data_IF_357415679795
#
_entry.id   IF_357415679795
#
_cell.length_a   1.000
_cell.length_b   1.000
_cell.length_c   1.000
_cell.angle_alpha   90.00
_cell.angle_beta   90.00
_cell.angle_gamma   90.00
#
_symmetry.space_group_name_H-M   'P 1'
#
loop_
_entity.id
_entity.type
_entity.pdbx_description
1 polymer ?
#
# COMPACT_ATOMS: atom_id res chain seq x y z
N UNK A 1 -59.81 25.16 3.40
CA UNK A 1 -60.81 24.28 3.57
C UNK A 1 -59.92 22.93 2.64
N UNK A 2 -59.85 21.79 4.65
CA UNK A 2 -60.02 20.37 3.45
C UNK A 2 -58.60 20.30 2.29
N UNK A 3 -58.17 19.42 3.16
CA UNK A 3 -58.00 18.40 3.99
C UNK A 3 -56.64 17.46 3.78
N UNK A 4 -56.01 17.31 5.05
CA UNK A 4 -54.80 16.13 5.22
C UNK A 4 -55.05 14.75 4.86
N UNK A 5 -53.96 13.96 4.56
CA UNK A 5 -53.43 12.88 4.53
C UNK A 5 -51.75 12.32 5.17
N UNK A 6 -51.77 12.36 6.21
CA UNK A 6 -50.78 11.33 6.93
C UNK A 6 -51.04 10.02 6.42
N UNK A 7 -49.51 9.51 5.88
CA UNK A 7 -49.61 8.00 5.90
C UNK A 7 -48.50 7.79 6.49
N UNK A 8 -47.83 7.48 7.67
CA UNK A 8 -46.84 6.74 8.58
C UNK A 8 -46.93 4.92 7.94
N UNK A 9 -46.33 4.30 7.67
CA UNK A 9 -46.78 3.10 7.10
C UNK A 9 -45.40 2.25 8.30
N UNK A 10 -45.42 2.08 9.35
CA UNK A 10 -45.48 0.38 10.11
C UNK A 10 -43.95 -0.40 9.70
N UNK A 11 -42.93 -0.14 10.76
CA UNK A 11 -41.72 -1.37 10.79
C UNK A 11 -42.32 -2.81 10.45
N UNK A 12 -41.67 -3.44 9.72
CA UNK A 12 -41.13 -5.00 10.07
C UNK A 12 -40.08 -5.13 10.01
N UNK A 13 -39.79 -5.66 11.03
CA UNK A 13 -38.59 -6.47 11.50
C UNK A 13 -38.87 -8.12 11.35
N UNK A 14 -37.71 -8.42 10.68
CA UNK A 14 -37.84 -9.87 10.37
C UNK A 14 -36.17 -10.69 10.65
N UNK A 15 -36.55 -10.72 11.82
CA UNK A 15 -34.69 -11.48 12.22
C UNK A 15 -34.93 -12.84 11.56
N UNK A 16 -34.41 -13.72 11.18
CA UNK A 16 -34.18 -15.16 11.01
C UNK A 16 -32.65 -15.68 11.40
N UNK A 17 -32.57 -16.24 12.38
CA UNK A 17 -31.65 -16.85 12.89
C UNK A 17 -31.56 -18.51 12.28
N UNK A 18 -31.09 -19.15 11.30
CA UNK A 18 -31.22 -20.67 11.35
C UNK A 18 -29.37 -21.00 11.14
N UNK A 19 -29.84 -21.98 12.76
CA UNK A 19 -28.76 -22.72 13.46
C UNK A 19 -29.33 -24.05 13.55
N UNK A 20 -28.52 -25.06 12.83
CA UNK A 20 -28.67 -26.69 12.96
C UNK A 20 -27.31 -27.20 13.07
N UNK A 21 -27.05 -27.91 13.53
CA UNK A 21 -25.71 -28.87 14.23
C UNK A 21 -26.77 -30.06 14.44
N UNK A 22 -25.79 -31.45 14.07
CA UNK A 22 -26.31 -32.64 14.86
C UNK A 22 -24.95 -33.51 14.13
N UNK A 23 -24.24 -34.18 14.55
CA UNK A 23 -24.10 -35.21 15.73
C UNK A 23 -24.59 -36.47 15.08
N UNK A 24 -23.55 -37.73 14.97
CA UNK A 24 -22.60 -38.37 16.03
C UNK A 24 -22.13 -40.02 14.65
N UNK A 25 -20.81 -40.65 15.17
CA UNK A 25 -20.59 -41.43 15.43
C UNK A 25 -18.86 -42.36 14.94
N UNK A 26 -18.06 -42.15 16.05
CA UNK A 26 -17.45 -42.76 17.06
C UNK A 26 -16.81 -44.49 16.68
N UNK A 27 -16.23 -44.66 17.03
CA UNK A 27 -14.79 -46.33 17.37
C UNK A 27 -13.11 -45.51 17.31
N UNK A 28 -12.44 -45.59 18.32
CA UNK A 28 -11.85 -46.55 19.34
C UNK A 28 -10.35 -46.84 18.68
N UNK A 29 -9.61 -46.40 19.64
CA UNK A 29 -8.13 -46.93 19.84
C UNK A 29 -8.21 -48.86 20.23
N UNK A 30 -6.90 -49.37 19.78
CA UNK A 30 -5.38 -48.73 20.57
C UNK A 30 -4.33 -48.99 20.04
N UNK A 31 -2.63 -48.91 20.48
CA UNK A 31 -1.72 -49.47 19.99
C UNK A 31 -0.44 -50.29 20.80
N UNK A 32 0.07 -50.96 20.52
CA UNK A 32 1.71 -50.64 20.48
C UNK A 32 2.70 -51.01 19.62
N UNK A 33 3.83 -50.22 19.69
CA UNK A 33 5.28 -50.07 19.17
C UNK A 33 5.94 -51.49 20.15
N UNK A 34 6.92 -52.53 19.29
CA UNK A 34 8.19 -51.49 18.89
C UNK A 34 9.49 -52.55 18.41
N UNK A 35 10.59 -51.51 17.76
CA UNK A 35 11.99 -51.84 17.36
C UNK A 35 12.02 -53.74 16.79
N UNK A 36 12.98 -53.45 15.81
CA UNK A 36 14.01 -54.43 15.55
C UNK A 36 14.98 -54.49 13.96
N UNK A 37 16.15 -53.79 13.80
CA UNK A 37 16.82 -54.17 12.79
C UNK A 37 18.18 -55.46 13.64
N UNK A 38 18.57 -56.22 12.84
CA UNK A 38 19.68 -55.95 12.04
C UNK A 38 20.50 -57.07 10.76
N UNK A 39 20.95 -56.98 10.21
CA UNK A 39 21.73 -58.12 9.35
C UNK A 39 21.07 -59.07 8.45
N UNK A 40 21.70 -59.23 7.33
CA UNK A 40 22.85 -60.11 6.77
C UNK A 40 22.54 -60.30 4.94
N UNK A 41 23.78 -60.33 4.41
CA UNK A 41 23.59 -60.29 2.97
C UNK A 41 24.24 -62.16 3.17
N UNK A 42 24.22 -62.90 1.63
CA UNK A 42 25.01 -62.01 0.64
C UNK A 42 23.93 -62.41 -0.77
N UNK A 43 24.65 -61.31 -1.61
CA UNK A 43 25.02 -62.03 -3.28
C UNK A 43 23.96 -62.97 -4.05
N UNK A 44 23.53 -61.82 -5.55
CA UNK A 44 24.20 -62.75 -6.84
C UNK A 44 23.12 -61.62 -7.97
N UNK A 45 24.50 -60.93 -8.52
CA UNK A 45 23.65 -60.17 -9.74
C UNK A 45 23.41 -61.18 -10.92
N UNK A 46 22.76 -61.05 -12.14
CA UNK A 46 22.85 -60.19 -12.70
C UNK A 46 21.20 -59.32 -13.59
N UNK A 47 21.49 -57.66 -13.65
CA UNK A 47 21.02 -57.01 -14.80
C UNK A 47 20.20 -57.61 -15.70
N UNK A 48 19.30 -57.69 -16.83
CA UNK A 48 19.45 -56.33 -17.74
C UNK A 48 18.40 -55.61 -17.49
N UNK A 49 18.34 -54.21 -18.19
CA UNK A 49 18.21 -53.26 -19.23
C UNK A 49 16.43 -53.15 -18.24
N UNK A 50 16.50 -51.27 -18.36
CA UNK A 50 15.50 -50.57 -17.74
C UNK A 50 15.47 -49.26 -17.23
N UNK A 51 16.36 -48.74 -17.87
CA UNK A 51 17.12 -47.54 -16.98
C UNK A 51 16.22 -46.26 -18.02
N UNK A 52 15.56 -45.58 -17.87
CA UNK A 52 14.53 -44.75 -18.08
C UNK A 52 16.22 -43.01 -18.17
N UNK A 53 16.01 -42.38 -18.79
CA UNK A 53 16.46 -41.17 -19.24
C UNK A 53 16.17 -40.20 -18.33
N UNK A 54 16.83 -39.72 -16.92
CA UNK A 54 16.13 -38.36 -16.46
C UNK A 54 16.15 -37.64 -16.85
N UNK A 55 14.61 -37.11 -17.47
CA UNK A 55 14.62 -35.60 -18.03
C UNK A 55 14.84 -34.50 -17.07
N UNK A 56 15.95 -33.85 -17.65
CA UNK A 56 16.30 -32.65 -17.18
C UNK A 56 15.12 -32.03 -16.64
N UNK A 57 14.23 -31.92 -15.94
CA UNK A 57 12.95 -30.78 -15.39
C UNK A 57 13.73 -29.49 -15.51
N UNK A 58 13.86 -28.67 -16.52
CA UNK A 58 14.20 -27.02 -16.21
C UNK A 58 13.79 -26.59 -15.00
N UNK A 59 14.41 -26.62 -14.07
CA UNK A 59 14.39 -25.76 -13.20
C UNK A 59 13.99 -24.69 -13.86
N UNK A 60 12.93 -23.91 -13.55
CA UNK A 60 12.74 -22.33 -13.85
C UNK A 60 14.09 -21.47 -13.22
N UNK A 61 14.57 -21.04 -14.64
CA UNK A 61 15.90 -19.78 -14.50
C UNK A 61 15.58 -19.29 -13.53
N UNK A 62 16.11 -18.82 -12.23
CA UNK A 62 15.73 -17.92 -11.22
C UNK A 62 16.85 -17.28 -11.87
N UNK A 63 16.59 -16.01 -12.48
CA UNK A 63 17.30 -14.73 -12.49
C UNK A 63 18.02 -14.72 -11.22
N UNK A 64 19.08 -14.48 -11.56
CA UNK A 64 19.49 -13.70 -10.13
C UNK A 64 18.53 -12.37 -9.69
N UNK A 65 17.95 -12.76 -8.34
CA UNK A 65 17.07 -11.73 -7.91
C UNK A 65 18.00 -10.36 -7.75
N UNK A 66 17.62 -9.58 -8.48
CA UNK A 66 18.57 -7.92 -8.51
C UNK A 66 18.12 -7.59 -7.04
N UNK A 67 18.28 -7.98 -6.23
CA UNK A 67 17.51 -7.24 -5.33
C UNK A 67 18.67 -6.18 -4.20
N UNK A 68 18.16 -4.74 -4.22
CA UNK A 68 18.78 -3.90 -3.58
C UNK A 68 18.62 -3.35 -2.28
N UNK A 69 19.36 -2.99 -1.12
CA UNK A 69 19.55 -2.83 -0.15
C UNK A 69 19.23 -1.41 0.11
N UNK A 70 18.30 -0.85 0.71
CA UNK A 70 18.04 0.40 0.67
C UNK A 70 18.02 1.04 1.78
N UNK A 71 18.81 1.73 2.79
CA UNK A 71 18.91 2.31 4.09
C UNK A 71 18.60 3.92 4.08
N UNK A 72 17.78 4.17 5.28
CA UNK A 72 18.19 5.55 5.67
C UNK A 72 17.72 5.86 7.02
N UNK A 73 17.90 7.23 7.66
CA UNK A 73 17.80 7.76 8.85
C UNK A 73 16.39 8.39 9.02
N UNK A 74 14.95 7.87 9.45
CA UNK A 74 14.17 8.24 9.18
C UNK A 74 14.19 9.51 10.32
N UNK A 75 12.94 10.52 8.92
CA UNK A 75 13.05 12.05 9.70
C UNK A 75 12.51 12.09 11.19
N UNK A 76 12.89 12.94 12.45
CA UNK A 76 12.38 13.04 13.40
C UNK A 76 10.65 13.36 13.81
N UNK A 77 9.93 12.87 13.13
CA UNK A 77 8.53 13.17 13.19
C UNK A 77 7.57 12.06 13.06
N UNK A 78 6.75 12.00 14.59
CA UNK A 78 6.16 10.79 14.40
C UNK A 78 4.54 10.34 13.32
N UNK A 79 4.75 9.47 12.73
CA UNK A 79 3.74 8.91 11.67
C UNK A 79 4.43 7.74 10.65
N UNK A 80 3.80 7.81 9.48
CA UNK A 80 4.08 7.10 8.48
C UNK A 80 4.67 7.11 7.26
N UNK A 81 5.54 5.96 6.68
CA UNK A 81 6.11 6.48 6.07
C UNK A 81 5.65 5.80 4.65
N UNK A 82 6.10 6.79 3.34
CA UNK A 82 5.57 6.55 1.53
C UNK A 82 6.61 6.62 1.35
N UNK A 83 7.77 5.82 0.66
CA UNK A 83 8.56 5.64 0.03
C UNK A 83 8.58 5.09 -1.57
N UNK A 84 8.63 5.65 -2.48
CA UNK A 84 9.01 5.44 -3.70
C UNK A 84 10.36 5.10 -4.42
N UNK A 85 10.43 4.78 -5.36
CA UNK A 85 11.67 4.73 -6.89
C UNK A 85 11.63 5.37 -7.58
N UNK A 86 12.30 6.08 -7.93
CA UNK A 86 12.62 7.02 -8.87
C UNK A 86 13.61 6.79 -10.01
N UNK A 87 13.34 6.63 -11.04
CA UNK A 87 14.59 7.18 -12.53
C UNK A 87 15.20 7.98 -12.00
N UNK A 88 16.39 8.02 -13.49
CA UNK A 88 17.10 9.02 -13.40
C UNK A 88 16.39 10.54 -14.01
N UNK A 89 15.50 10.55 -14.17
CA UNK A 89 14.31 11.48 -14.43
C UNK A 89 13.34 12.31 -13.43
N UNK A 90 13.72 11.52 -12.24
CA UNK A 90 12.55 11.73 -11.82
C UNK A 90 11.05 11.15 -11.10
N UNK A 91 11.24 9.97 -12.57
CA UNK A 91 9.91 9.85 -12.64
C UNK A 91 9.29 8.22 -11.30
N UNK A 92 9.03 7.94 -10.83
CA UNK A 92 8.08 7.27 -10.44
C UNK A 92 7.86 6.00 -10.85
N UNK A 93 8.84 4.58 -10.68
CA UNK A 93 8.56 3.81 -11.00
C UNK A 93 8.13 2.69 -10.40
N UNK A 94 8.23 2.79 -8.80
CA UNK A 94 7.68 1.81 -7.91
C UNK A 94 7.43 2.71 -6.64
N UNK A 95 6.21 2.32 -6.15
CA UNK A 95 5.85 2.50 -4.54
C UNK A 95 6.40 1.14 -4.19
N UNK A 96 7.23 1.62 -3.10
CA UNK A 96 7.68 0.41 -2.13
C UNK A 96 6.99 0.54 -1.19
N UNK A 97 6.58 1.45 -0.58
CA UNK A 97 5.89 1.62 1.00
C UNK A 97 4.92 2.66 0.61
N UNK A 98 3.36 2.12 1.26
CA UNK A 98 2.69 3.60 0.99
C UNK A 98 2.03 3.42 2.34
N UNK A 99 2.33 4.01 3.52
CA UNK A 99 1.23 4.86 4.70
C UNK A 99 2.31 3.46 5.86
N UNK A 100 3.27 2.96 5.52
CA UNK A 100 3.78 1.93 6.47
C UNK A 100 4.20 2.38 7.53
N UNK A 101 4.14 1.51 8.61
CA UNK A 101 4.88 1.87 9.94
C UNK A 101 6.54 1.49 9.94
N UNK A 102 7.00 2.36 11.16
CA UNK A 102 8.35 2.21 11.46
C UNK A 102 8.57 0.82 11.77
N UNK A 103 8.02 -0.03 11.94
CA UNK A 103 7.89 -1.34 12.53
C UNK A 103 7.81 -2.62 11.24
N UNK A 104 7.50 -1.95 10.24
CA UNK A 104 7.38 -2.94 8.77
C UNK A 104 8.82 -2.34 8.24
N UNK A 105 9.83 -1.98 8.81
CA UNK A 105 11.13 -2.02 8.52
C UNK A 105 12.19 -2.51 9.27
N UNK A 106 13.33 -2.81 8.67
CA UNK A 106 14.30 -3.45 9.49
C UNK A 106 14.81 -2.57 9.86
N UNK A 107 15.20 -3.03 11.41
CA UNK A 107 16.32 -2.17 12.11
C UNK A 107 17.70 -2.76 11.97
N UNK A 108 18.36 -1.39 11.13
CA UNK A 108 19.60 -1.60 11.35
C UNK A 108 20.67 -1.05 12.08
N UNK A 109 21.59 -1.02 12.08
CA UNK A 109 22.80 -0.31 13.21
C UNK A 109 22.21 0.84 13.72
N UNK A 110 21.91 2.29 12.57
CA UNK A 110 21.85 3.09 12.41
C UNK A 110 20.70 3.94 11.75
N UNK A 111 19.99 2.66 10.87
CA UNK A 111 19.47 2.92 10.07
C UNK A 111 17.89 2.02 9.99
N UNK A 112 17.01 2.66 9.58
CA UNK A 112 15.94 1.66 9.01
C UNK A 112 16.42 1.10 7.79
N UNK A 113 15.66 0.03 7.29
CA UNK A 113 16.34 -0.86 6.25
C UNK A 113 15.39 -1.72 5.32
N UNK A 114 14.90 -1.46 4.14
CA UNK A 114 14.18 -2.14 3.12
C UNK A 114 14.92 -2.52 1.67
N UNK A 115 14.45 -3.20 0.88
CA UNK A 115 14.98 -3.77 -0.34
C UNK A 115 13.82 -3.72 -0.84
N UNK A 116 14.26 -3.25 -2.39
CA UNK A 116 13.76 -3.58 -3.60
C UNK A 116 14.36 -4.26 -4.74
N UNK A 117 13.04 -5.39 -5.10
CA UNK A 117 13.39 -6.40 -5.72
C UNK A 117 14.03 -6.26 -7.53
N UNK A 118 13.85 -4.78 -8.07
CA UNK A 118 14.51 -4.34 -9.36
C UNK A 118 13.13 -4.46 -10.53
N UNK A 119 12.21 -4.67 -9.69
CA UNK A 119 10.93 -4.35 -10.65
C UNK A 119 9.97 -3.17 -10.29
N UNK A 120 9.46 -2.80 -11.52
CA UNK A 120 8.31 -2.08 -11.69
C UNK A 120 6.72 -2.07 -10.89
N UNK A 121 5.94 -1.67 -10.97
CA UNK A 121 4.38 -1.59 -10.14
C UNK A 121 3.93 -2.92 -10.61
N UNK A 122 4.14 -3.10 -12.21
CA UNK A 122 3.15 -4.23 -13.05
C UNK A 122 4.22 -5.51 -12.61
N UNK A 123 5.23 -5.32 -12.35
CA UNK A 123 6.21 -6.94 -11.68
C UNK A 123 6.86 -6.82 -12.67
N UNK A 124 7.71 -6.16 -13.67
CA UNK A 124 8.38 -6.16 -14.80
C UNK A 124 9.66 -5.98 -14.35
N UNK A 125 10.69 -6.38 -14.87
CA UNK A 125 12.07 -6.48 -14.02
C UNK A 125 12.94 -4.89 -15.04
N UNK A 126 12.95 -3.75 -14.45
CA UNK A 126 14.07 -2.65 -14.43
C UNK A 126 14.87 -2.80 -15.56
N UNK A 127 15.79 -2.06 -16.25
CA UNK A 127 16.83 -1.87 -17.01
C UNK A 127 17.91 -1.93 -15.67
N UNK A 128 18.91 -2.40 -15.66
CA UNK A 128 20.26 -2.18 -15.34
C UNK A 128 20.46 -0.56 -15.19
N UNK A 129 20.87 0.17 -14.28
CA UNK A 129 21.15 1.71 -14.14
C UNK A 129 20.92 2.28 -12.67
N UNK A 130 21.38 3.75 -12.92
CA UNK A 130 20.70 4.52 -11.76
C UNK A 130 19.71 4.80 -11.04
N UNK A 131 19.22 4.38 -10.23
CA UNK A 131 17.70 4.69 -9.50
C UNK A 131 18.01 5.27 -7.82
N UNK A 132 16.85 6.27 -7.76
CA UNK A 132 16.85 7.30 -6.46
C UNK A 132 15.95 6.49 -5.61
N UNK A 133 15.92 6.21 -4.68
CA UNK A 133 14.87 6.39 -2.87
C UNK A 133 14.58 7.79 -2.51
N UNK A 134 13.19 8.40 -2.62
CA UNK A 134 13.22 9.17 -1.61
C UNK A 134 11.21 8.87 -1.10
N UNK A 135 11.24 9.74 0.22
CA UNK A 135 9.76 9.51 0.41
C UNK A 135 9.51 10.91 1.32
N UNK A 136 8.53 10.69 1.85
CA UNK A 136 8.00 10.97 3.12
C UNK A 136 7.63 10.69 4.28
N UNK A 137 8.14 11.43 5.65
CA UNK A 137 7.32 10.63 6.84
C UNK A 137 6.33 11.46 7.13
N UNK A 138 4.71 11.05 6.63
CA UNK A 138 3.56 11.59 7.17
C UNK A 138 3.03 11.57 8.02
N UNK A 139 2.99 12.81 9.22
CA UNK A 139 2.98 13.12 10.56
C UNK A 139 1.37 12.43 10.44
N UNK A 140 0.77 12.88 11.89
CA UNK A 140 -1.14 12.86 11.99
C UNK A 140 -1.67 13.97 11.44
N UNK A 141 -2.09 13.21 9.90
CA UNK A 141 -3.47 14.19 9.44
C UNK A 141 -4.53 13.86 9.91
N UNK A 142 -5.14 14.79 10.11
CA UNK A 142 -6.67 14.59 10.48
C UNK A 142 -7.42 14.62 8.77
N UNK A 143 -8.32 13.52 8.10
CA UNK A 143 -9.56 13.31 7.65
C UNK A 143 -11.02 13.30 8.43
N UNK A 144 -11.45 14.66 7.94
CA UNK A 144 -12.82 14.67 7.78
C UNK A 144 -13.69 14.29 6.60
N UNK A 145 -14.58 13.24 6.76
CA UNK A 145 -15.93 13.67 6.13
C UNK A 145 -16.72 14.58 6.30
N UNK A 146 -17.05 15.55 5.72
CA UNK A 146 -18.27 16.60 5.72
C UNK A 146 -19.69 16.54 4.50
N UNK A 147 -19.52 15.47 4.30
CA UNK A 147 -20.60 14.70 3.76
C UNK A 147 -20.77 15.17 1.84
N UNK A 148 -22.46 15.09 1.93
CA UNK A 148 -22.72 15.72 0.70
C UNK A 148 -22.69 17.17 0.16
N UNK A 149 -22.14 17.25 -1.14
CA UNK A 149 -21.84 18.47 -0.73
C UNK A 149 -22.13 19.23 -2.46
N UNK A 150 -22.27 20.60 -2.99
CA UNK A 150 -22.41 20.52 -4.38
C UNK A 150 -20.79 20.63 -5.15
N UNK A 151 -20.85 20.62 -6.37
CA UNK A 151 -19.77 20.31 -6.65
C UNK A 151 -19.21 21.95 -6.44
N UNK A 152 -17.67 21.69 -6.80
CA UNK A 152 -17.08 22.91 -6.23
C UNK A 152 -17.46 24.15 -7.15
N UNK A 153 -17.79 25.30 -7.11
CA UNK A 153 -17.89 26.48 -8.20
C UNK A 153 -16.32 26.41 -8.85
N UNK A 154 -15.97 26.84 -9.83
CA UNK A 154 -15.02 27.61 -10.94
C UNK A 154 -14.14 28.27 -10.08
N UNK A 155 -15.16 29.01 -8.68
CA UNK A 155 -14.65 30.32 -8.57
C UNK A 155 -12.89 29.97 -7.13
N UNK A 156 -13.11 29.42 -6.88
CA UNK A 156 -11.83 28.82 -6.04
C UNK A 156 -10.63 27.62 -6.86
N UNK A 157 -9.88 28.00 -7.26
CA UNK A 157 -8.72 27.32 -7.91
C UNK A 157 -9.10 25.93 -7.65
N UNK A 158 -9.81 25.22 -8.38
CA UNK A 158 -9.90 23.67 -8.54
C UNK A 158 -8.62 23.11 -9.32
N UNK A 159 -7.72 23.02 -8.71
CA UNK A 159 -6.47 22.54 -9.29
C UNK A 159 -5.83 20.92 -9.13
N UNK A 160 -5.19 20.17 -10.16
CA UNK A 160 -4.78 18.92 -10.29
C UNK A 160 -4.04 19.06 -9.15
N UNK A 161 -2.90 19.88 -8.36
CA UNK A 161 -2.55 19.92 -7.12
C UNK A 161 -2.49 21.06 -6.48
N UNK A 162 -1.87 21.24 -5.23
CA UNK A 162 -2.11 22.30 -4.13
C UNK A 162 -0.54 22.73 -3.92
N UNK A 163 0.08 23.80 -3.62
CA UNK A 163 1.46 23.83 -3.06
C UNK A 163 1.63 23.61 -1.05
N UNK A 164 2.31 22.84 -0.88
CA UNK A 164 2.27 22.89 0.73
C UNK A 164 3.59 23.00 1.26
N UNK A 165 3.84 23.76 2.05
CA UNK A 165 4.86 23.74 3.11
C UNK A 165 5.52 22.94 3.86
N UNK A 166 6.29 22.21 3.80
CA UNK A 166 6.63 21.06 4.58
C UNK A 166 7.01 21.68 5.82
N UNK A 167 7.26 20.59 7.25
CA UNK A 167 7.85 20.95 7.85
C UNK A 167 9.28 20.25 7.59
N UNK A 168 10.46 21.37 7.81
CA UNK A 168 12.08 20.83 7.72
C UNK A 168 12.56 19.68 8.29
N UNK A 169 13.37 19.02 7.60
CA UNK A 169 14.00 17.82 7.92
C UNK A 169 14.94 18.05 8.94
N UNK A 170 15.61 17.89 9.66
CA UNK A 170 16.60 18.55 10.55
C UNK A 170 18.25 17.79 10.06
N UNK A 171 17.55 16.43 9.34
CA UNK A 171 18.55 15.53 9.30
C UNK A 171 19.38 15.58 7.10
N UNK A 172 18.29 16.31 6.69
CA UNK A 172 18.43 17.03 5.38
C UNK A 172 18.82 18.68 5.50
N UNK A 173 19.98 18.72 4.37
CA UNK A 173 20.92 19.84 4.54
C UNK A 173 19.47 21.00 3.85
N UNK A 174 18.40 20.64 4.06
CA UNK A 174 17.20 21.65 3.20
C UNK A 174 16.57 23.00 3.73
N UNK A 175 15.98 23.92 3.41
CA UNK A 175 15.58 25.01 4.56
C UNK A 175 13.97 24.66 3.64
N UNK A 176 12.87 24.21 4.34
CA UNK A 176 11.49 24.49 4.07
C UNK A 176 11.39 24.19 2.57
N UNK A 177 11.14 22.63 2.67
CA UNK A 177 10.59 22.11 1.19
C UNK A 177 8.66 22.28 0.74
N UNK A 178 8.69 22.45 0.03
CA UNK A 178 7.40 23.13 -0.86
C UNK A 178 7.20 22.24 -1.42
N UNK A 179 6.19 21.14 -1.70
CA UNK A 179 5.51 20.00 -2.55
C UNK A 179 4.00 20.51 -2.84
N UNK A 180 4.24 19.87 -4.37
CA UNK A 180 2.63 19.69 -4.86
C UNK A 180 1.99 18.55 -4.57
N UNK A 181 1.07 18.65 -3.68
CA UNK A 181 0.12 17.40 -3.46
C UNK A 181 -1.30 17.41 -4.01
N UNK A 182 -1.66 16.29 -4.90
CA UNK A 182 -2.54 16.40 -5.90
C UNK A 182 -3.40 15.45 -4.96
N UNK A 183 -4.74 14.50 -6.00
CA UNK A 183 -5.23 13.49 -5.03
C UNK A 183 -5.41 12.77 -6.13
N UNK A 184 -5.38 11.29 -5.90
CA UNK A 184 -5.33 10.22 -6.77
C UNK A 184 -6.56 9.32 -6.30
N UNK A 185 -7.18 8.42 -6.99
CA UNK A 185 -8.19 7.20 -6.83
C UNK A 185 -8.17 6.56 -7.74
N UNK A 186 -8.24 5.22 -6.76
CA UNK A 186 -8.33 3.70 -7.60
C UNK A 186 -9.38 3.02 -7.23
N UNK A 187 -9.26 1.80 -7.54
CA UNK A 187 -10.66 0.64 -6.88
C UNK A 187 -10.83 0.84 -5.21
N UNK A 188 -9.64 1.11 -4.65
CA UNK A 188 -9.71 0.33 -3.14
C UNK A 188 -10.26 2.01 -2.58
N UNK A 189 -10.04 3.37 -3.23
CA UNK A 189 -10.84 4.46 -3.00
C UNK A 189 -9.59 5.61 -3.71
N UNK A 190 -9.22 6.61 -2.49
CA UNK A 190 -8.73 8.22 -2.48
C UNK A 190 -7.99 8.36 -1.83
N UNK A 191 -6.66 9.04 -2.43
CA UNK A 191 -5.47 8.91 -1.50
C UNK A 191 -5.05 10.17 -1.74
N UNK A 192 -4.14 11.14 -0.90
CA UNK A 192 -3.40 12.40 -1.31
C UNK A 192 -2.17 11.39 -2.35
N UNK A 193 -2.07 12.49 -2.97
CA UNK A 193 -0.20 12.14 -3.79
C UNK A 193 0.55 13.05 -3.86
N UNK A 194 1.87 13.07 -4.34
CA UNK A 194 2.42 13.84 -4.56
C UNK A 194 2.42 14.15 -5.93
N UNK A 195 2.77 14.77 -6.50
CA UNK A 195 2.70 14.97 -8.24
C UNK A 195 3.01 13.91 -8.98
N UNK A 196 4.47 13.57 -8.71
CA UNK A 196 5.18 12.56 -9.47
C UNK A 196 4.40 11.10 -8.94
N UNK A 197 3.30 10.95 -8.46
CA UNK A 197 2.42 9.77 -8.23
C UNK A 197 2.29 9.34 -6.92
N UNK A 198 3.60 9.72 -5.81
CA UNK A 198 3.87 8.93 -5.07
C UNK A 198 2.52 8.99 -3.73
N UNK A 199 2.03 8.10 -3.60
CA UNK A 199 0.75 7.65 -2.44
C UNK A 199 1.17 8.18 -0.85
N UNK A 200 0.54 9.16 -0.65
CA UNK A 200 0.92 9.27 1.11
C UNK A 200 -0.09 9.23 1.81
N UNK A 201 -1.30 9.47 1.83
CA UNK A 201 -2.53 9.45 3.11
C UNK A 201 -3.66 8.91 2.13
N UNK A 202 -4.68 7.93 2.42
CA UNK A 202 -5.88 7.38 2.03
C UNK A 202 -6.60 8.33 2.90
N UNK A 203 -7.40 9.27 1.95
CA UNK A 203 -8.74 9.67 2.50
C UNK A 203 -10.21 8.98 2.37
N UNK A 204 -10.17 8.05 1.70
CA UNK A 204 -11.58 7.22 1.85
C UNK A 204 -11.85 6.00 1.41
N UNK A 205 -12.54 5.30 1.29
CA UNK A 205 -12.25 3.80 1.03
C UNK A 205 -13.58 3.84 -0.11
N UNK A 206 -13.95 4.71 -0.76
CA UNK A 206 -15.42 4.68 -1.82
C UNK A 206 -14.99 4.06 -2.83
N UNK A 207 -16.31 3.21 -3.02
CA UNK A 207 -15.33 2.86 -4.57
C UNK A 207 -16.64 4.44 -5.55
N UNK A 208 -15.86 3.22 -7.03
CA UNK A 208 -16.19 3.78 -8.09
C UNK A 208 -16.45 5.47 -8.12
N UNK A 209 -15.70 6.06 -7.63
CA UNK A 209 -14.72 7.36 -8.17
C UNK A 209 -14.82 7.09 -9.48
N UNK A 210 -15.41 8.26 -10.17
CA UNK A 210 -15.26 9.04 -11.33
C UNK A 210 -14.07 10.22 -11.20
N UNK A 211 -14.36 11.19 -10.08
CA UNK A 211 -13.82 12.65 -10.36
C UNK A 211 -13.19 13.05 -9.24
N UNK A 212 -12.23 13.87 -9.42
CA UNK A 212 -11.69 14.24 -7.74
C UNK A 212 -11.36 15.81 -7.93
N UNK A 213 -11.36 16.77 -7.01
CA UNK A 213 -10.96 17.95 -7.17
C UNK A 213 -9.80 18.63 -5.67
N UNK A 214 -8.98 18.28 -5.72
CA UNK A 214 -8.18 19.20 -4.52
C UNK A 214 -8.58 20.53 -4.66
N UNK A 215 -8.94 21.76 -3.16
CA UNK A 215 -8.27 22.99 -3.19
C UNK A 215 -7.91 23.19 -1.90
N UNK A 216 -6.67 24.47 -2.10
CA UNK A 216 -6.31 24.23 -0.40
C UNK A 216 -6.84 25.50 0.07
N UNK A 217 -7.41 25.27 1.25
CA UNK A 217 -8.11 26.53 2.63
C UNK A 217 -6.92 26.79 3.05
N UNK A 218 -5.64 26.57 3.53
CA UNK A 218 -4.73 27.20 3.73
C UNK A 218 -3.24 26.43 4.09
N UNK A 219 -2.15 27.11 4.24
CA UNK A 219 -1.09 26.22 4.68
C UNK A 219 -0.78 24.53 5.23
N UNK A 220 -1.94 24.72 5.91
CA UNK A 220 -2.07 23.04 7.15
C UNK A 220 -3.31 22.37 6.59
N UNK A 221 -4.50 22.99 5.71
CA UNK A 221 -5.45 22.53 5.31
C UNK A 221 -5.91 22.48 3.71
N UNK A 222 -6.31 21.29 3.52
CA UNK A 222 -6.89 20.60 1.76
C UNK A 222 -8.24 20.66 2.18
N UNK A 223 -9.08 20.67 1.46
CA UNK A 223 -10.57 20.57 0.99
C UNK A 223 -10.45 19.41 -0.63
N UNK A 224 -11.20 18.55 -0.34
CA UNK A 224 -11.33 17.23 -1.38
C UNK A 224 -13.15 17.01 -1.84
N UNK A 225 -12.81 17.17 -3.01
CA UNK A 225 -13.97 16.87 -3.26
C UNK A 225 -13.96 15.36 -4.21
N UNK A 226 -14.79 14.40 -3.89
CA UNK A 226 -15.37 13.10 -4.49
C UNK A 226 -16.16 13.39 -5.21
N UNK A 227 -16.40 12.67 -6.55
CA UNK A 227 -17.49 12.31 -7.15
C UNK A 227 -17.78 10.79 -7.75
N UNK A 228 -18.58 10.57 -7.56
CA UNK A 228 -18.82 9.12 -7.82
C UNK A 228 -20.14 8.81 -8.91
N UNK A 229 -20.45 9.99 -9.70
CA UNK A 229 -21.34 9.50 -10.73
C UNK A 229 -22.67 10.08 -10.19
N UNK A 230 -23.01 9.94 -8.88
CA UNK A 230 -24.21 10.00 -8.17
C UNK A 230 -24.54 11.23 -7.98
N UNK A 231 -23.11 11.64 -6.58
CA UNK A 231 -23.26 12.79 -5.15
C UNK A 231 -21.60 12.97 -5.33
N UNK A 232 -21.81 13.85 -5.07
CA UNK A 232 -20.19 14.46 -4.43
C UNK A 232 -20.41 14.74 -3.16
N UNK A 233 -19.54 14.19 -2.89
CA UNK A 233 -18.79 14.07 -1.13
C UNK A 233 -17.37 15.35 -0.86
N UNK A 234 -17.77 15.73 0.01
CA UNK A 234 -16.29 16.36 0.67
C UNK A 234 -15.97 16.33 1.98
N UNK A 235 -14.26 16.22 2.11
CA UNK A 235 -13.83 15.97 2.62
C UNK A 235 -12.69 16.71 2.96
N UNK A 236 -12.49 17.25 4.74
CA UNK A 236 -11.02 17.89 4.83
C UNK A 236 -9.92 17.40 5.42
N UNK A 237 -9.10 17.69 5.03
CA UNK A 237 -7.72 16.98 5.42
C UNK A 237 -7.31 18.10 5.85
N UNK A 238 -6.35 18.27 7.08
CA UNK A 238 -6.07 18.99 8.11
C UNK A 238 -4.87 18.44 8.56
N UNK A 239 -3.75 19.22 8.85
CA UNK A 239 -2.29 18.85 9.57
C UNK A 239 -0.87 18.69 7.85
N UNK A 240 -1.71 19.12 6.52
CA UNK A 240 -1.04 18.83 5.21
C UNK A 240 0.51 19.21 5.33
N UNK A 241 0.62 20.16 6.67
CA UNK A 241 2.09 20.57 6.73
C UNK A 241 2.66 19.57 7.36
N UNK A 242 2.46 18.95 8.20
CA UNK A 242 2.78 17.57 9.11
C UNK A 242 3.73 16.73 8.59
N UNK A 243 4.44 16.93 7.41
CA UNK A 243 5.10 15.57 6.40
C UNK A 243 6.70 16.52 6.79
N UNK A 244 7.50 15.49 6.09
CA UNK A 244 9.00 15.83 6.22
C UNK A 244 9.62 14.93 5.15
N UNK A 245 10.15 15.34 3.91
CA UNK A 245 10.75 14.83 2.53
C UNK A 245 11.81 14.01 3.64
N UNK A 246 12.53 13.23 3.09
CA UNK A 246 13.79 12.25 3.17
C UNK A 246 14.02 11.88 1.78
N UNK A 247 15.90 11.57 1.70
CA UNK A 247 16.25 11.03 0.46
C UNK A 247 17.16 9.77 0.92
N UNK A 248 16.97 8.55 0.24
CA UNK A 248 17.62 7.68 0.52
C UNK A 248 18.88 7.38 0.19
N UNK A 249 18.90 8.21 -0.77
CA UNK A 249 20.10 8.18 -1.79
C UNK A 249 20.03 7.81 -3.29
N UNK A 250 20.88 7.64 -4.00
CA UNK A 250 21.41 6.83 -5.53
C UNK A 250 21.89 5.14 -5.06
N UNK A 251 21.20 4.36 -6.51
CA UNK A 251 21.77 3.12 -6.07
C UNK A 251 21.64 3.03 -7.51
N UNK A 252 22.77 1.76 -7.59
CA UNK A 252 22.74 1.15 -9.07
C UNK A 252 22.33 -0.36 -8.79
N UNK A 253 21.20 -0.34 -9.98
CA UNK A 253 20.67 -2.02 -9.93
C UNK A 253 21.43 -2.56 -11.01
N UNK A 254 21.95 -4.08 -11.19
CA UNK A 254 22.99 -4.47 -11.71
C UNK A 254 22.02 -5.62 -12.44
#
# INVERSE_FOLDING_TARGET
>A
MFESQSAACVVRIVATWIASAVIVAAQETPVPQPFATPEEGPSLSPMPEGSVTPTLEQTPSVSPARTVRISFVPPPLEGTISLGIYDKNGKLVRVLHQESELNEFTIGSDALVTQWDGKNESGEDLPPGKYRARGYLVGHLKVEDLGPAASPASENNATASVKVKLMPNPLANEKQSIVAVGVGFDSDGSYLKTIDDLPLLTVSEAPNLVHMVIAKNNDRSVTIWQDDGTAVHRFRVSNVDKMMAFDCGEFELK
#
